data_IF_829117145618
#
_entry.id   IF_829117145618
#
_cell.length_a   1.000
_cell.length_b   1.000
_cell.length_c   1.000
_cell.angle_alpha   90.00
_cell.angle_beta   90.00
_cell.angle_gamma   90.00
#
_symmetry.space_group_name_H-M   'P 1'
#
loop_
_entity.id
_entity.type
_entity.pdbx_description
1 polymer ?
#
# COMPACT_ATOMS: atom_id res chain seq x y z
N UNK A 1 11.97 14.49 12.39
CA UNK A 1 10.50 14.53 11.90
C UNK A 1 9.71 15.87 11.70
N UNK A 2 8.81 15.49 10.96
CA UNK A 2 7.79 16.90 10.63
C UNK A 2 6.86 16.76 11.67
N UNK A 3 5.74 17.66 12.40
CA UNK A 3 4.53 17.85 12.90
C UNK A 3 3.61 18.11 11.74
N UNK A 4 2.29 17.01 12.02
CA UNK A 4 1.16 17.29 11.68
C UNK A 4 0.00 17.85 12.58
N UNK A 5 -0.85 18.68 12.33
CA UNK A 5 -1.93 19.04 13.40
C UNK A 5 -3.49 18.40 12.42
N UNK A 6 -4.15 17.10 13.36
CA UNK A 6 -5.21 16.53 12.70
C UNK A 6 -6.69 17.13 14.22
N UNK A 7 -7.78 17.31 13.09
CA UNK A 7 -8.93 17.27 13.83
C UNK A 7 -9.63 16.30 13.40
N UNK A 8 -10.28 15.94 14.45
CA UNK A 8 -10.93 14.50 14.33
C UNK A 8 -11.97 14.57 15.52
N UNK A 9 -13.20 13.84 15.55
CA UNK A 9 -14.37 13.72 16.29
C UNK A 9 -13.95 12.89 17.13
N UNK A 10 -14.32 13.67 18.27
CA UNK A 10 -14.21 13.33 19.81
C UNK A 10 -14.72 11.28 19.63
N UNK A 11 -15.30 11.10 19.29
CA UNK A 11 -15.80 9.48 19.64
C UNK A 11 -14.58 8.62 18.77
N UNK A 12 -14.50 9.09 17.76
CA UNK A 12 -13.47 8.37 16.52
C UNK A 12 -11.99 8.42 17.41
N UNK A 13 -11.61 9.83 18.02
CA UNK A 13 -10.44 9.73 19.43
C UNK A 13 -10.44 8.88 20.79
N UNK A 14 -11.51 8.63 20.87
CA UNK A 14 -11.97 7.16 22.12
C UNK A 14 -11.94 6.22 21.62
N UNK A 15 -12.20 5.16 19.72
CA UNK A 15 -11.45 4.36 19.58
C UNK A 15 -10.40 3.81 19.48
N UNK A 16 -9.63 5.10 18.74
CA UNK A 16 -8.45 5.46 18.49
C UNK A 16 -7.75 4.61 20.22
N UNK A 17 -8.08 5.51 20.79
CA UNK A 17 -7.26 5.44 22.31
C UNK A 17 -7.81 3.75 22.39
N UNK A 18 -8.53 3.15 22.61
CA UNK A 18 -9.30 2.13 23.32
C UNK A 18 -8.66 1.17 22.32
N UNK A 19 -8.57 0.93 21.06
CA UNK A 19 -7.98 0.31 20.18
C UNK A 19 -6.46 -0.01 20.20
N UNK A 20 -5.75 1.58 20.42
CA UNK A 20 -4.22 1.57 20.68
C UNK A 20 -3.85 1.13 22.05
N UNK A 21 -4.61 0.93 22.83
CA UNK A 21 -4.11 0.28 24.61
C UNK A 21 -4.39 -1.24 24.56
N UNK A 22 -5.67 -1.74 23.66
CA UNK A 22 -5.97 -3.27 23.68
C UNK A 22 -4.52 -3.88 22.60
N UNK A 23 -3.69 -2.71 21.78
CA UNK A 23 -2.70 -3.53 20.84
C UNK A 23 -1.38 -3.52 21.51
N UNK A 24 -1.45 -2.89 22.75
CA UNK A 24 0.27 -2.15 23.12
C UNK A 24 0.99 -1.15 22.94
N UNK A 25 -0.10 -0.53 22.22
CA UNK A 25 0.88 0.75 21.50
C UNK A 25 0.94 2.30 22.57
N UNK A 26 1.98 2.60 22.67
CA UNK A 26 2.83 3.51 23.68
C UNK A 26 2.13 4.96 23.62
N UNK A 27 1.82 4.80 22.19
CA UNK A 27 1.90 6.30 21.99
C UNK A 27 0.84 6.49 20.64
N UNK A 28 -0.37 7.61 20.90
CA UNK A 28 -0.89 8.15 19.55
C UNK A 28 -0.47 7.74 18.41
N UNK A 29 0.57 8.90 18.22
CA UNK A 29 1.65 9.11 17.28
C UNK A 29 2.25 7.63 16.76
N UNK A 30 2.70 6.63 17.64
CA UNK A 30 3.16 5.77 17.41
C UNK A 30 2.16 4.86 16.17
N UNK A 31 0.82 4.86 16.87
CA UNK A 31 0.17 4.10 16.20
C UNK A 31 -0.89 4.77 15.17
N UNK A 32 -0.83 5.73 14.89
CA UNK A 32 -1.20 6.34 13.81
C UNK A 32 -0.13 6.55 12.46
N UNK A 33 1.19 7.11 13.36
CA UNK A 33 2.49 6.74 12.08
C UNK A 33 2.02 4.97 11.60
N UNK A 34 1.95 4.17 12.35
CA UNK A 34 2.04 2.56 11.88
C UNK A 34 0.67 2.65 10.62
N UNK A 35 -0.41 2.64 11.33
CA UNK A 35 -1.58 3.14 10.29
C UNK A 35 -1.84 3.83 9.21
N UNK A 36 -1.04 4.84 9.14
CA UNK A 36 -1.10 5.31 7.84
C UNK A 36 0.41 4.87 6.85
N UNK A 37 1.25 3.71 7.58
CA UNK A 37 2.19 3.46 7.04
C UNK A 37 1.57 2.68 6.36
N UNK A 38 0.96 1.59 7.21
CA UNK A 38 0.13 0.46 6.57
C UNK A 38 -0.80 0.78 4.92
N UNK A 39 -1.87 2.17 5.42
CA UNK A 39 -2.41 2.10 4.21
C UNK A 39 -1.92 2.79 2.96
N UNK A 40 -0.29 3.22 3.15
CA UNK A 40 0.21 3.77 2.01
C UNK A 40 0.92 2.48 1.41
N UNK A 41 1.55 1.88 2.19
CA UNK A 41 1.54 0.00 1.03
C UNK A 41 0.73 -0.49 0.64
N UNK A 42 -0.56 -0.11 1.18
CA UNK A 42 -1.64 -0.75 0.50
C UNK A 42 -2.31 -0.18 -0.20
N UNK A 43 -2.22 1.28 -0.62
CA UNK A 43 -2.42 2.24 -1.48
C UNK A 43 -1.47 1.58 -3.13
N UNK A 44 -0.21 1.70 -2.72
CA UNK A 44 1.01 1.36 -3.82
C UNK A 44 0.72 -0.18 -3.64
N UNK A 45 0.10 -0.77 -3.40
CA UNK A 45 0.08 -2.57 -3.60
C UNK A 45 -1.13 -2.51 -4.87
N UNK A 46 -2.12 -1.71 -4.27
CA UNK A 46 -3.09 -1.58 -5.38
C UNK A 46 -2.98 -1.17 -6.19
N UNK A 47 -2.08 0.19 -6.72
CA UNK A 47 -1.56 0.62 -7.88
C UNK A 47 -0.96 -0.35 -8.56
N UNK A 48 -0.08 -1.03 -8.46
CA UNK A 48 0.67 -2.14 -8.80
C UNK A 48 -0.29 -3.29 -9.69
N UNK A 49 -1.32 -3.88 -8.42
CA UNK A 49 -2.16 -4.58 -9.60
C UNK A 49 -3.14 -3.93 -10.08
N UNK A 50 -3.75 -2.86 -10.22
CA UNK A 50 -4.06 -2.06 -11.55
C UNK A 50 -3.07 -1.61 -12.94
N UNK A 51 -2.75 -1.67 -12.55
CA UNK A 51 -1.46 -1.40 -13.76
C UNK A 51 -1.24 -2.94 -14.45
N UNK A 52 -0.99 -3.86 -13.17
CA UNK A 52 -1.12 -5.73 -14.23
C UNK A 52 -2.36 -5.54 -14.84
N UNK A 53 -3.51 -5.38 -13.61
CA UNK A 53 -4.96 -5.80 -14.58
C UNK A 53 -5.06 -5.29 -15.91
N UNK A 54 -4.65 -3.73 -15.88
CA UNK A 54 -4.67 -3.22 -17.12
C UNK A 54 -3.74 -3.99 -18.29
N UNK A 55 -2.83 -4.49 -18.36
CA UNK A 55 -1.98 -5.18 -18.73
C UNK A 55 -2.71 -6.34 -19.55
N UNK A 56 -3.13 -6.97 -18.23
CA UNK A 56 -3.49 -8.52 -18.56
C UNK A 56 -4.94 -8.27 -19.16
N UNK A 57 -5.86 -7.51 -18.79
CA UNK A 57 -7.22 -7.04 -19.20
C UNK A 57 -7.09 -6.55 -20.97
N UNK A 58 -5.61 -6.11 -20.97
CA UNK A 58 -5.51 -5.33 -22.69
C UNK A 58 -5.32 -6.57 -23.47
N UNK A 59 -4.71 -7.74 -22.83
CA UNK A 59 -4.13 -9.03 -23.80
C UNK A 59 -5.54 -9.92 -24.17
N UNK A 60 -6.69 -9.11 -24.67
CA UNK A 60 -7.52 -9.90 -25.36
C UNK A 60 -6.99 -10.14 -26.73
N UNK A 61 -5.65 -10.08 -26.96
CA UNK A 61 -5.51 -10.35 -28.22
C UNK A 61 -4.40 -11.44 -27.69
N UNK A 62 -4.70 -12.52 -27.98
CA UNK A 62 -3.27 -13.50 -28.27
C UNK A 62 -1.69 -12.90 -28.05
N UNK A 63 -1.07 -12.62 -26.88
CA UNK A 63 0.26 -12.26 -26.57
C UNK A 63 0.43 -13.90 -26.87
N UNK A 64 1.60 -13.96 -27.71
CA UNK A 64 3.03 -15.22 -27.41
C UNK A 64 3.99 -14.85 -26.27
N UNK A 65 3.86 -15.81 -26.01
CA UNK A 65 4.69 -16.65 -25.24
C UNK A 65 5.99 -15.58 -24.79
N UNK A 66 6.24 -15.18 -26.01
CA UNK A 66 7.83 -14.19 -25.87
C UNK A 66 7.35 -13.33 -25.65
N UNK A 67 6.34 -12.40 -25.65
CA UNK A 67 5.96 -11.23 -25.05
C UNK A 67 5.29 -11.29 -23.81
N UNK A 68 5.09 -12.10 -23.19
CA UNK A 68 4.41 -12.52 -21.68
C UNK A 68 5.73 -12.54 -20.88
N UNK A 69 6.42 -13.35 -21.50
CA UNK A 69 8.04 -13.53 -20.81
C UNK A 69 9.20 -12.00 -21.01
N UNK A 70 8.91 -11.34 -21.80
CA UNK A 70 9.51 -10.23 -21.94
C UNK A 70 8.77 -9.16 -20.61
N UNK A 71 7.67 -8.94 -20.71
CA UNK A 71 6.45 -8.07 -19.78
C UNK A 71 7.05 -8.77 -18.26
N UNK A 72 7.27 -9.71 -18.06
CA UNK A 72 7.70 -10.50 -16.68
C UNK A 72 8.46 -10.08 -16.34
N UNK A 73 9.65 -9.94 -17.10
CA UNK A 73 11.45 -9.80 -16.55
C UNK A 73 11.01 -8.18 -16.54
N UNK A 74 10.89 -7.22 -17.50
CA UNK A 74 10.47 -6.00 -17.08
C UNK A 74 9.56 -5.69 -15.55
N UNK A 75 8.97 -6.37 -14.92
CA UNK A 75 8.13 -6.04 -14.06
C UNK A 75 8.58 -6.35 -12.49
N UNK A 76 9.36 -7.91 -13.05
CA UNK A 76 10.78 -8.05 -12.09
C UNK A 76 11.76 -7.23 -11.98
N UNK A 77 12.66 -6.97 -12.85
CA UNK A 77 13.40 -5.64 -12.91
C UNK A 77 12.98 -4.29 -12.25
N UNK A 78 11.39 -3.70 -12.36
CA UNK A 78 10.80 -2.67 -11.53
C UNK A 78 10.68 -3.27 -10.36
N UNK A 79 10.33 -4.03 -9.59
CA UNK A 79 9.80 -4.61 -8.52
C UNK A 79 11.48 -4.76 -7.30
N UNK A 80 12.64 -5.33 -8.18
CA UNK A 80 13.33 -5.26 -7.48
C UNK A 80 13.96 -4.30 -7.29
N UNK A 81 13.92 -3.31 -7.78
CA UNK A 81 14.91 -1.81 -8.06
C UNK A 81 14.05 -1.32 -6.91
N UNK A 82 12.78 -1.85 -6.44
CA UNK A 82 11.73 -0.84 -5.72
C UNK A 82 11.28 -1.19 -4.04
N UNK A 83 11.96 -2.51 -3.80
CA UNK A 83 11.76 -3.36 -2.80
C UNK A 83 13.04 -4.03 -2.48
N UNK A 84 14.48 -4.11 -2.99
CA UNK A 84 15.59 -4.60 -2.68
C UNK A 84 16.52 -3.73 -2.50
#
# INVERSE_FOLDING_TARGET
MESISLKLDKEFLKDIEIIMKKNRYSTKTEFIREAVRDKIKELEKNEVLKKVDSLFGSSKKNISDEKLHAVRKELEGLYEKKFR
#
